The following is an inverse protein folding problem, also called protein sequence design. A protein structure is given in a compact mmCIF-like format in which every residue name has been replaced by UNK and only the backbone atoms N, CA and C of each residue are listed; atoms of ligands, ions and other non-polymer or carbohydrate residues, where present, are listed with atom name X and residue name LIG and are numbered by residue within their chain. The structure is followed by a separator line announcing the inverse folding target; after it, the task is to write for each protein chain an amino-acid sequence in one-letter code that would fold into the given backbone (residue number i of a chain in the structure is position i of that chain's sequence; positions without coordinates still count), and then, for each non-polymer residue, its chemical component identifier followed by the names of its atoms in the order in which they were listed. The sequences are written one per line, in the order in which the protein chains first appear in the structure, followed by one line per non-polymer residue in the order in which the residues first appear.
data_IF_774051517010
#
_entry.id   IF_774051517010
#
_cell.length_a   1.000
_cell.length_b   1.000
_cell.length_c   1.000
_cell.angle_alpha   90.00
_cell.angle_beta   90.00
_cell.angle_gamma   90.00
#
_symmetry.space_group_name_H-M   'P 1'
#
loop_
_entity.id
_entity.type
_entity.pdbx_description
1 polymer ?
#
# COMPACT_ATOMS: atom_id res chain seq x y z
N UNK A 1 -3.10 8.61 22.00
CA UNK A 1 -1.88 8.59 21.43
C UNK A 1 -1.62 9.81 21.37
N UNK A 2 -0.53 9.74 21.01
CA UNK A 2 0.41 11.10 20.68
C UNK A 2 1.35 11.08 19.44
N UNK A 3 0.17 10.81 18.45
CA UNK A 3 0.90 11.03 16.92
C UNK A 3 1.61 11.99 16.54
N UNK A 4 2.73 11.58 15.92
CA UNK A 4 3.99 12.93 15.15
C UNK A 4 2.97 12.97 13.89
N UNK A 5 3.35 14.31 13.15
CA UNK A 5 2.53 14.35 12.32
C UNK A 5 2.86 13.08 10.92
N UNK A 6 3.97 12.78 10.83
CA UNK A 6 4.33 11.75 9.92
C UNK A 6 3.53 10.40 9.95
N UNK A 7 3.20 9.85 11.78
CA UNK A 7 2.42 9.01 12.02
C UNK A 7 0.86 8.89 11.48
N UNK A 8 0.69 10.70 11.30
CA UNK A 8 -0.95 10.38 10.73
C UNK A 8 -0.70 10.71 9.47
N UNK A 9 0.20 11.13 8.45
CA UNK A 9 0.42 10.76 7.29
C UNK A 9 0.13 9.74 7.12
N UNK A 10 0.96 8.68 7.67
CA UNK A 10 0.68 7.24 7.43
C UNK A 10 -0.58 6.47 7.15
N UNK A 11 -1.37 6.90 8.05
CA UNK A 11 -2.49 6.98 8.41
C UNK A 11 -3.77 7.13 7.09
N UNK A 12 -3.06 8.16 6.61
CA UNK A 12 -4.09 8.63 5.52
C UNK A 12 -3.38 7.82 4.36
N UNK A 13 -2.38 7.20 4.25
CA UNK A 13 -1.82 6.38 3.18
C UNK A 13 -2.63 4.82 3.21
N UNK A 14 -2.53 4.54 4.48
CA UNK A 14 -3.55 3.04 4.76
C UNK A 14 -4.99 3.73 4.60
N UNK A 15 -5.47 4.65 4.83
CA UNK A 15 -6.95 4.92 4.29
C UNK A 15 -7.18 5.12 2.84
N UNK A 16 -6.39 5.62 1.85
CA UNK A 16 -6.11 5.60 0.39
C UNK A 16 -5.76 4.03 -0.02
N UNK A 17 -5.27 3.63 0.54
CA UNK A 17 -5.12 1.91 -0.02
C UNK A 17 -6.18 0.80 0.86
N UNK A 18 -6.73 1.26 1.52
CA UNK A 18 -8.14 0.42 2.15
C UNK A 18 -9.26 0.87 0.95
N UNK A 19 -9.48 2.34 0.73
CA UNK A 19 -10.25 2.35 -0.63
C UNK A 19 -9.77 1.74 -1.96
N UNK A 20 -8.72 1.64 -2.22
CA UNK A 20 -7.90 1.22 -3.22
C UNK A 20 -8.65 -0.31 -3.49
N UNK A 21 -8.15 -1.09 -2.42
CA UNK A 21 -8.47 -2.67 -2.21
C UNK A 21 -9.74 -2.72 -2.20
N UNK A 22 -11.03 -1.96 -1.67
CA UNK A 22 -12.21 -2.13 -1.96
C UNK A 22 -12.58 -1.83 -3.27
N UNK A 23 -11.87 -1.08 -4.55
CA UNK A 23 -12.05 -0.60 -5.62
C UNK A 23 -12.00 -1.56 -6.66
N UNK A 24 -10.54 -2.23 -6.15
CA UNK A 24 -10.10 -3.60 -6.69
C UNK A 24 -11.00 -4.85 -6.43
N UNK A 25 -11.64 -5.11 -5.58
CA UNK A 25 -12.16 -6.01 -5.31
C UNK A 25 -13.67 -6.17 -5.62
N UNK A 26 -14.08 -5.12 -6.24
CA UNK A 26 -15.44 -4.88 -7.26
C UNK A 26 -14.93 -5.13 -8.53
N UNK A 27 -13.85 -5.63 -9.43
CA UNK A 27 -13.16 -5.54 -10.39
C UNK A 27 -12.79 -4.29 -11.05
N UNK A 28 -12.67 -3.13 -10.67
CA UNK A 28 -12.17 -1.92 -10.95
C UNK A 28 -10.65 -1.68 -11.11
N UNK A 29 -9.84 -1.48 -11.87
CA UNK A 29 -8.43 -1.35 -12.42
C UNK A 29 -8.48 0.27 -11.79
N UNK A 30 -7.53 -0.16 -10.90
CA UNK A 30 -6.67 1.39 -9.79
C UNK A 30 -6.23 2.76 -10.67
N UNK A 31 -6.47 3.52 -10.47
CA UNK A 31 -5.50 4.68 -10.71
C UNK A 31 -4.23 4.69 -10.72
N UNK A 32 -3.55 5.74 -10.77
CA UNK A 32 -1.96 6.16 -10.49
C UNK A 32 -2.02 6.47 -8.46
N UNK A 33 -2.97 7.22 -8.40
CA UNK A 33 -2.38 7.53 -6.74
C UNK A 33 -3.26 5.91 -5.67
N UNK A 34 -3.97 5.66 -6.60
CA UNK A 34 -4.50 4.26 -5.59
C UNK A 34 -3.51 2.94 -5.57
N UNK A 35 -3.12 2.38 -6.91
CA UNK A 35 -1.95 1.89 -6.80
C UNK A 35 -0.83 2.05 -6.16
N UNK A 36 -0.16 3.79 -6.10
CA UNK A 36 1.06 3.77 -4.90
C UNK A 36 0.54 3.65 -3.29
N UNK A 37 -0.95 4.27 -3.19
CA UNK A 37 -1.47 4.05 -1.89
C UNK A 37 -1.28 2.67 -1.19
N UNK A 38 -1.90 1.95 -2.16
CA UNK A 38 -1.82 0.07 -1.93
C UNK A 38 -0.58 -0.41 -2.00
N UNK A 39 0.43 -0.13 -2.92
CA UNK A 39 1.70 -0.66 -3.05
C UNK A 39 2.60 0.03 -1.68
N UNK A 40 2.43 1.19 -0.98
CA UNK A 40 2.85 1.69 -0.32
C UNK A 40 2.18 1.29 1.29
N UNK A 41 1.30 0.65 1.45
CA UNK A 41 1.10 0.52 2.56
C UNK A 41 1.26 -0.98 2.67
N UNK A 42 1.23 -1.86 1.42
CA UNK A 42 1.90 -3.14 2.10
C UNK A 42 3.42 -3.43 2.15
N UNK A 43 4.12 -2.43 2.02
CA UNK A 43 5.59 -2.15 2.32
C UNK A 43 5.46 -1.75 3.71
N UNK A 44 4.74 -0.65 4.09
CA UNK A 44 4.77 -0.29 5.84
C UNK A 44 4.59 -1.57 6.17
N UNK A 45 3.35 -2.36 5.88
CA UNK A 45 3.28 -3.90 6.91
C UNK A 45 4.48 -4.67 6.53
N UNK A 46 5.06 -5.12 5.94
CA UNK A 46 5.90 -5.60 5.62
C UNK A 46 7.17 -5.18 6.32
N UNK A 47 7.40 -3.75 6.68
CA UNK A 47 8.23 -3.21 7.50
C UNK A 47 7.75 -3.58 9.14
N UNK A 48 6.32 -3.47 9.18
CA UNK A 48 6.01 -3.72 10.33
C UNK A 48 6.08 -5.39 10.88
N UNK A 49 5.85 -6.58 9.47
CA UNK A 49 6.19 -7.80 10.00
C UNK A 49 7.94 -8.45 10.32
N UNK A 50 8.63 -7.18 10.31
CA UNK A 50 10.61 -7.68 10.20
C UNK A 50 11.13 -7.98 9.04
N UNK A 51 10.16 -7.69 7.83
CA UNK A 51 11.10 -7.85 6.48
C UNK A 51 11.99 -7.02 6.12
N UNK A 52 13.40 -7.85 5.58
CA UNK A 52 14.10 -7.04 4.93
C UNK A 52 13.83 -6.14 3.77
N UNK A 53 14.72 -4.50 3.72
CA UNK A 53 14.47 -4.43 2.66
C UNK A 53 14.30 -4.71 1.61
N UNK A 54 15.42 -6.26 1.17
CA UNK A 54 16.03 -6.46 0.28
C UNK A 54 14.46 -7.72 -0.65
N UNK A 55 13.68 -8.10 0.88
CA UNK A 55 12.38 -8.76 0.95
C UNK A 55 11.40 -7.84 0.11
N UNK A 56 11.43 -7.14 0.70
CA UNK A 56 10.46 -5.52 0.63
C UNK A 56 10.78 -5.39 -1.09
N UNK A 57 11.85 -5.00 -1.88
CA UNK A 57 12.10 -4.93 -3.07
C UNK A 57 11.79 -5.95 -3.65
N UNK A 58 11.44 -7.27 -3.58
CA UNK A 58 11.68 -8.42 -4.32
C UNK A 58 9.74 -8.21 -4.31
N UNK A 59 9.45 -8.92 -3.10
CA UNK A 59 7.92 -8.88 -3.21
C UNK A 59 7.01 -7.55 -3.53
N UNK A 60 7.67 -6.02 -3.44
CA UNK A 60 6.86 -5.35 -4.11
C UNK A 60 6.44 -5.37 -5.43
N UNK A 61 7.14 -6.23 -6.14
CA UNK A 61 7.09 -5.99 -8.11
C UNK A 61 5.90 -7.00 -8.36
N UNK A 62 5.51 -7.75 -6.72
CA UNK A 62 4.13 -8.91 -7.40
C UNK A 62 2.88 -8.69 -6.98
N UNK A 63 2.83 -7.29 -6.35
CA UNK A 63 1.34 -6.76 -5.59
C UNK A 63 0.36 -6.68 -6.43
N UNK A 64 0.71 -5.57 -7.84
CA UNK A 64 0.01 -5.01 -8.87
C UNK A 64 0.92 -5.75 -10.33
N UNK A 65 -0.09 -6.41 -11.27
CA UNK A 65 0.01 -6.54 -12.73
C UNK A 65 -0.43 -5.54 -13.26
N UNK A 66 0.10 -5.76 -14.81
CA UNK A 66 -0.89 -4.94 -15.49
C UNK A 66 -2.22 -4.63 -15.80
N UNK A 67 -2.69 -5.61 -15.20
CA UNK A 67 -4.25 -5.36 -15.11
C UNK A 67 -4.98 -5.10 -13.71
N UNK A 68 -4.51 -4.91 -13.31
CA UNK A 68 -4.70 -4.23 -12.10
C UNK A 68 -4.70 -2.81 -11.92
N UNK A 69 -4.12 -1.73 -12.68
CA UNK A 69 -4.43 -0.65 -13.29
C UNK A 69 -4.70 -0.08 -14.40
#
# INVERSE_FOLDING_TARGET
MHLTPREQEKLLVFTAAELARRRRARGLRLNHPEALALLTAEILEGIRDGRTVSELMASGLHILGRDDV
#
